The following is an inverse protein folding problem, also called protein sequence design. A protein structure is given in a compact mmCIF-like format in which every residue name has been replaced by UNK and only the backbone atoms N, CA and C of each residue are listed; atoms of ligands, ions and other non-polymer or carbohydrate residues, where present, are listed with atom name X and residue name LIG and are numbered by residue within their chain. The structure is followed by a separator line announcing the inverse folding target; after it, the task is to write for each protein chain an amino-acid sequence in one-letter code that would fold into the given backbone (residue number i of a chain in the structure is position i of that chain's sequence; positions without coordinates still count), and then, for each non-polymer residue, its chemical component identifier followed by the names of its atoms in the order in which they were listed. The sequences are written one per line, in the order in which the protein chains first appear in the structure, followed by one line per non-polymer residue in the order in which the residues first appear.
data_IF_544513849857
#
_entry.id   IF_544513849857
#
_cell.length_a   1.000
_cell.length_b   1.000
_cell.length_c   1.000
_cell.angle_alpha   90.00
_cell.angle_beta   90.00
_cell.angle_gamma   90.00
#
_symmetry.space_group_name_H-M   'P 1'
#
loop_
_entity.id
_entity.type
_entity.pdbx_description
1 polymer ?
#
# COMPACT_ATOMS: atom_id res chain seq x y z
N UNK A 1 17.30 17.81 -14.03
CA UNK A 1 17.99 17.05 -12.40
C UNK A 1 16.81 16.73 -11.65
N UNK A 2 16.00 15.50 -11.65
CA UNK A 2 15.57 14.99 -10.69
C UNK A 2 15.86 14.52 -9.87
N UNK A 3 15.53 14.86 -9.04
CA UNK A 3 16.21 14.63 -7.45
C UNK A 3 14.97 13.13 -7.02
N UNK A 4 15.32 12.28 -7.10
CA UNK A 4 14.54 11.22 -6.40
C UNK A 4 14.58 11.50 -4.70
N UNK A 5 13.85 11.85 -4.39
CA UNK A 5 13.69 12.03 -3.07
C UNK A 5 13.67 10.77 -2.23
N UNK A 6 14.59 10.52 -1.63
CA UNK A 6 14.74 8.97 -0.90
C UNK A 6 13.63 8.86 0.75
N UNK A 7 13.12 7.82 0.75
CA UNK A 7 12.24 7.54 1.71
C UNK A 7 12.21 8.07 3.07
N UNK A 8 13.92 8.47 3.61
CA UNK A 8 14.25 9.54 4.69
C UNK A 8 13.84 10.65 5.07
N UNK A 9 13.35 11.41 4.08
CA UNK A 9 13.08 12.46 3.76
C UNK A 9 11.26 13.24 3.73
N UNK A 10 10.88 11.36 3.71
CA UNK A 10 9.42 11.53 3.64
C UNK A 10 8.84 11.75 5.37
N UNK A 11 9.76 11.11 6.42
CA UNK A 11 9.60 11.68 7.94
C UNK A 11 9.25 13.37 7.73
N UNK A 12 9.83 14.34 7.17
CA UNK A 12 9.19 15.95 7.12
C UNK A 12 8.10 15.91 6.50
N UNK A 13 8.21 15.40 5.82
CA UNK A 13 6.54 15.49 4.69
C UNK A 13 5.52 14.44 5.09
N UNK A 14 5.71 13.57 6.19
CA UNK A 14 4.89 12.58 5.82
C UNK A 14 3.13 12.84 6.12
N UNK A 15 2.79 13.79 6.83
CA UNK A 15 1.61 15.17 6.71
C UNK A 15 0.94 15.38 5.50
N UNK A 16 1.97 15.41 4.73
CA UNK A 16 1.42 15.86 2.97
C UNK A 16 1.32 14.78 2.26
N UNK A 17 1.68 13.58 2.40
CA UNK A 17 1.57 12.22 1.72
C UNK A 17 0.37 11.60 1.93
N UNK A 18 -0.65 12.27 2.59
CA UNK A 18 -1.87 11.53 3.35
C UNK A 18 -2.57 11.97 3.77
N UNK A 19 -3.76 11.43 4.51
CA UNK A 19 -4.75 12.48 4.90
C UNK A 19 -4.43 12.19 6.71
N UNK A 20 -4.19 12.54 8.05
CA UNK A 20 -3.98 12.29 9.41
C UNK A 20 -5.35 11.93 9.97
N UNK A 21 -5.39 10.94 10.82
CA UNK A 21 -6.00 10.40 11.78
C UNK A 21 -7.34 11.60 12.08
N UNK A 22 -7.08 12.85 11.94
CA UNK A 22 -7.87 13.59 12.73
C UNK A 22 -8.46 14.28 11.24
N UNK A 23 -8.48 14.77 9.86
CA UNK A 23 -9.02 15.15 8.95
C UNK A 23 -9.90 13.60 8.62
N UNK A 24 -9.40 12.49 8.72
CA UNK A 24 -10.28 11.37 8.38
C UNK A 24 -11.33 11.11 9.55
N UNK A 25 -11.00 11.69 10.44
CA UNK A 25 -12.18 11.58 11.65
C UNK A 25 -13.20 12.73 11.33
N UNK A 26 -12.80 14.17 11.06
CA UNK A 26 -13.61 15.48 11.08
C UNK A 26 -14.33 14.60 9.66
N UNK A 27 -13.57 14.45 8.78
CA UNK A 27 -14.77 13.72 7.15
C UNK A 27 -15.83 12.53 7.60
N UNK A 28 -15.18 11.59 8.29
CA UNK A 28 -16.28 10.96 9.10
C UNK A 28 -17.27 11.09 9.70
N UNK A 29 -17.35 12.60 10.56
CA UNK A 29 -18.21 12.89 11.37
C UNK A 29 -18.90 14.35 10.26
N UNK A 30 -18.15 14.61 9.57
CA UNK A 30 -19.47 15.86 8.30
C UNK A 30 -20.41 14.86 7.48
N UNK A 31 -19.83 13.78 7.32
CA UNK A 31 -20.36 12.41 6.09
C UNK A 31 -21.30 11.55 7.02
N UNK A 32 -21.54 11.38 8.08
CA UNK A 32 -22.19 10.53 9.22
C UNK A 32 -21.71 9.04 8.56
N UNK A 33 -20.59 8.66 8.54
CA UNK A 33 -19.26 7.77 8.77
C UNK A 33 -18.70 7.00 9.63
N UNK A 34 -18.92 5.52 9.83
CA UNK A 34 -18.31 5.24 11.35
C UNK A 34 -16.53 5.32 11.23
N UNK A 35 -16.46 6.35 11.66
CA UNK A 35 -14.31 6.27 11.73
C UNK A 35 -13.37 4.71 12.45
N UNK A 36 -14.65 4.24 13.16
CA UNK A 36 -14.07 2.91 13.52
C UNK A 36 -13.56 1.86 12.55
N UNK A 37 -14.77 1.53 11.59
CA UNK A 37 -14.95 0.98 10.43
C UNK A 37 -13.57 1.55 9.30
N UNK A 38 -13.67 2.55 9.47
CA UNK A 38 -12.74 3.41 8.36
C UNK A 38 -11.12 3.13 9.03
N UNK A 39 -10.59 3.36 10.37
CA UNK A 39 -9.70 3.02 11.14
C UNK A 39 -9.17 1.49 10.61
N UNK A 40 -10.09 0.71 10.71
CA UNK A 40 -10.27 -1.11 10.60
C UNK A 40 -9.47 -1.17 9.34
N UNK A 41 -10.12 -0.51 8.03
CA UNK A 41 -9.71 -0.89 6.80
C UNK A 41 -8.27 -0.32 6.05
N UNK A 42 -8.30 1.16 6.58
CA UNK A 42 -7.03 2.40 5.88
C UNK A 42 -6.02 2.51 7.04
N UNK A 43 -6.03 1.94 8.01
CA UNK A 43 -5.31 2.77 9.58
C UNK A 43 -4.09 3.09 9.04
N UNK A 44 -3.45 3.34 8.05
CA UNK A 44 -2.31 3.90 7.14
C UNK A 44 -1.24 3.69 7.54
N UNK A 45 0.08 4.40 7.18
CA UNK A 45 0.91 4.08 6.94
C UNK A 45 1.63 5.01 8.36
N UNK A 46 2.85 4.57 9.00
CA UNK A 46 3.62 5.08 10.63
C UNK A 46 4.75 5.67 9.74
N UNK A 47 5.13 6.99 9.73
CA UNK A 47 6.18 7.92 9.22
C UNK A 47 7.28 8.39 10.41
N UNK A 48 7.91 7.79 11.26
CA UNK A 48 8.83 8.33 12.04
C UNK A 48 8.02 8.22 12.79
N UNK A 49 7.81 10.08 13.63
CA UNK A 49 6.46 10.65 14.72
C UNK A 49 5.15 10.18 14.34
N UNK A 50 5.21 10.44 12.93
CA UNK A 50 3.50 10.80 12.31
C UNK A 50 2.82 9.06 12.02
N UNK A 51 1.75 8.96 12.85
CA UNK A 51 1.07 7.87 12.67
C UNK A 51 -0.08 8.00 12.21
N UNK A 52 -0.56 6.56 11.35
CA UNK A 52 -1.92 6.81 10.70
C UNK A 52 -2.08 7.81 9.52
N UNK A 53 -1.28 7.84 8.46
CA UNK A 53 -1.09 8.99 7.45
C UNK A 53 -1.74 7.88 6.43
N UNK A 54 -3.64 8.02 6.06
CA UNK A 54 -4.40 7.40 5.42
C UNK A 54 -3.77 7.68 3.72
N UNK A 55 -4.47 6.68 3.02
CA UNK A 55 -4.06 6.63 1.52
C UNK A 55 -5.26 8.27 1.13
N UNK A 56 -4.74 8.81 0.42
CA UNK A 56 -5.93 9.77 -0.24
C UNK A 56 -6.59 9.12 -1.08
N UNK A 57 -6.07 8.53 -2.16
CA UNK A 57 -7.55 7.69 -3.25
C UNK A 57 -8.66 6.48 -2.10
N UNK A 58 -7.70 6.09 -1.05
CA UNK A 58 -9.03 5.39 -0.64
C UNK A 58 -9.96 6.47 0.40
N UNK A 59 -9.51 7.05 0.94
CA UNK A 59 -10.30 8.34 1.66
C UNK A 59 -11.27 9.08 0.71
N UNK A 60 -10.41 9.75 -0.13
CA UNK A 60 -11.53 10.19 -1.01
C UNK A 60 -13.13 9.24 -1.92
N UNK A 61 -12.19 8.37 -2.28
CA UNK A 61 -13.48 6.49 -2.53
C UNK A 61 -14.30 6.51 -1.92
N UNK A 62 -13.73 6.26 -0.13
CA UNK A 62 -14.50 5.87 0.63
C UNK A 62 -15.50 6.97 1.27
N UNK A 63 -15.49 8.27 1.22
CA UNK A 63 -16.29 9.45 1.38
C UNK A 63 -17.13 9.42 0.05
N UNK A 64 -16.41 9.65 -0.95
CA UNK A 64 -17.55 9.83 -1.96
C UNK A 64 -18.84 9.03 -2.32
N UNK A 65 -18.13 8.18 -1.91
CA UNK A 65 -19.04 6.66 -2.00
C UNK A 65 -20.46 6.11 -0.82
N UNK A 66 -19.59 6.85 0.58
CA UNK A 66 -20.26 6.67 1.66
C UNK A 66 -20.16 5.34 2.13
N UNK A 67 -18.98 4.45 1.98
CA UNK A 67 -18.77 3.03 1.62
C UNK A 67 -17.58 2.96 2.00
N UNK A 68 -16.73 2.14 3.35
CA UNK A 68 -15.55 1.43 3.16
C UNK A 68 -15.49 0.17 2.43
N UNK A 69 -14.81 -0.12 1.52
CA UNK A 69 -14.28 -1.08 0.46
C UNK A 69 -13.12 -1.49 0.38
N UNK A 70 -12.54 -2.32 -0.53
CA UNK A 70 -11.06 -2.21 -1.01
C UNK A 70 -11.20 -1.00 -2.03
N UNK A 71 -10.72 0.07 -1.62
CA UNK A 71 -10.39 0.66 -2.60
C UNK A 71 -8.86 1.68 -2.72
N UNK A 72 -8.09 0.38 -2.50
CA UNK A 72 -6.29 -0.42 -2.49
C UNK A 72 -6.48 -0.18 -4.82
N UNK A 73 -5.81 0.65 -5.01
CA UNK A 73 -5.77 0.96 -6.25
C UNK A 73 -4.68 -0.12 -7.00
N UNK A 74 -4.82 -0.96 -7.90
CA UNK A 74 -3.89 -1.82 -8.24
C UNK A 74 -2.59 -0.50 -9.34
N UNK A 75 -1.53 -0.87 -8.34
CA UNK A 75 -0.72 -0.10 -8.97
C UNK A 75 0.31 -1.15 -9.38
N UNK A 76 0.96 -0.20 -10.53
CA UNK A 76 1.80 -1.48 -11.74
C UNK A 76 2.87 -2.22 -10.54
N UNK A 77 3.29 -1.73 -9.74
CA UNK A 77 4.42 -2.39 -8.60
C UNK A 77 3.33 -3.61 -8.13
N UNK A 78 2.03 -3.32 -7.53
CA UNK A 78 1.54 -4.33 -7.33
C UNK A 78 1.35 -5.28 -7.98
N UNK A 79 1.02 -5.42 -9.61
CA UNK A 79 1.01 -6.46 -10.04
C UNK A 79 2.34 -6.54 -10.51
N UNK A 80 3.22 -6.27 -10.70
CA UNK A 80 4.81 -6.47 -10.70
C UNK A 80 4.52 -7.65 -9.73
N UNK A 81 4.55 -6.92 -7.96
CA UNK A 81 5.01 -8.10 -6.90
C UNK A 81 4.09 -9.25 -7.18
N UNK A 82 2.85 -9.73 -7.45
CA UNK A 82 2.33 -10.56 -7.97
C UNK A 82 2.73 -11.73 -9.00
N UNK A 83 3.55 -11.00 -10.20
CA UNK A 83 3.91 -11.54 -10.88
C UNK A 83 5.21 -12.27 -10.67
N UNK A 84 6.26 -11.69 -9.73
CA UNK A 84 7.31 -11.95 -8.93
C UNK A 84 6.99 -12.88 -7.84
N UNK A 85 5.62 -13.21 -7.43
CA UNK A 85 5.42 -14.64 -6.65
C UNK A 85 5.21 -15.40 -7.39
N UNK A 86 4.35 -15.54 -8.58
CA UNK A 86 4.33 -16.31 -9.54
C UNK A 86 5.41 -16.82 -10.02
N UNK A 87 6.47 -16.27 -10.18
CA UNK A 87 7.96 -16.71 -10.73
C UNK A 87 8.24 -16.99 -9.96
N UNK A 88 8.59 -17.47 -8.51
CA UNK A 88 8.93 -17.67 -7.40
C UNK A 88 9.07 -19.31 -7.62
N UNK A 89 7.80 -19.55 -7.95
CA UNK A 89 7.49 -21.13 -8.44
C UNK A 89 6.27 -21.92 -6.48
N UNK A 90 6.37 -22.93 -6.53
CA UNK A 90 5.02 -23.43 -5.48
C UNK A 90 6.34 -23.14 -4.08
N UNK A 91 7.55 -23.01 -3.98
CA UNK A 91 7.68 -23.02 -2.38
C UNK A 91 7.74 -21.50 -2.53
N UNK A 92 8.00 -20.79 -3.13
CA UNK A 92 7.79 -18.87 -2.66
C UNK A 92 5.89 -18.89 -1.99
N UNK A 93 4.93 -19.71 -2.85
CA UNK A 93 3.53 -19.46 -2.94
C UNK A 93 3.37 -19.84 -1.57
N UNK A 94 3.61 -20.93 -1.37
CA UNK A 94 3.60 -21.90 0.27
C UNK A 94 4.06 -20.87 1.13
N UNK A 95 5.02 -20.16 1.51
CA UNK A 95 5.77 -19.24 2.35
C UNK A 95 4.44 -18.41 2.48
N UNK A 96 4.08 -17.40 1.27
CA UNK A 96 3.21 -16.77 1.36
C UNK A 96 1.81 -17.11 1.82
N UNK A 97 1.40 -18.09 1.48
CA UNK A 97 -0.11 -18.69 2.50
C UNK A 97 0.55 -18.72 3.66
N UNK A 98 1.54 -19.36 4.11
CA UNK A 98 1.63 -19.11 5.39
C UNK A 98 1.76 -18.30 6.30
N UNK A 99 2.43 -16.87 5.32
CA UNK A 99 2.74 -15.31 6.22
C UNK A 99 0.98 -15.11 6.20
N UNK A 100 0.29 -15.02 5.33
CA UNK A 100 -1.16 -14.90 5.58
C UNK A 100 -1.80 -15.94 6.38
N UNK A 101 -1.65 -16.46 6.76
CA UNK A 101 -1.82 -17.61 7.98
C UNK A 101 -1.40 -17.18 9.76
N UNK A 102 -0.22 -16.11 9.63
CA UNK A 102 -0.16 -15.84 10.70
C UNK A 102 0.82 -15.95 11.10
N UNK A 103 1.42 -17.41 10.90
CA UNK A 103 2.91 -17.84 10.20
C UNK A 103 4.23 -16.91 10.86
N UNK A 104 4.95 -17.59 11.48
CA UNK A 104 6.59 -17.03 10.61
C UNK A 104 7.46 -18.05 9.68
N UNK A 105 8.05 -17.35 8.91
CA UNK A 105 8.77 -18.17 8.19
C UNK A 105 10.32 -17.39 7.70
N UNK A 106 11.35 -18.50 8.52
CA UNK A 106 12.65 -18.11 9.08
C UNK A 106 13.28 -18.21 6.78
N UNK A 107 14.24 -17.15 6.64
CA UNK A 107 14.50 -17.28 5.26
C UNK A 107 16.01 -16.56 5.71
N UNK A 108 16.96 -16.87 4.47
CA UNK A 108 18.42 -17.01 4.27
C UNK A 108 18.58 -15.77 3.33
N UNK A 109 18.65 -14.75 3.86
CA UNK A 109 19.14 -13.70 2.83
C UNK A 109 20.55 -13.69 2.39
N UNK A 110 20.27 -14.43 0.97
CA UNK A 110 21.57 -14.52 0.04
C UNK A 110 22.31 -13.40 -0.11
N UNK A 111 23.38 -12.51 -0.22
CA UNK A 111 24.11 -11.42 -0.76
C UNK A 111 23.77 -11.33 -2.58
N UNK A 112 23.18 -11.95 -3.22
CA UNK A 112 22.96 -12.21 -5.04
C UNK A 112 21.81 -10.94 -4.78
N UNK A 113 21.78 -9.55 -5.40
CA UNK A 113 20.63 -9.00 -6.03
C UNK A 113 20.43 -9.65 -7.17
N UNK A 114 19.49 -10.59 -7.53
CA UNK A 114 19.01 -10.40 -8.49
C UNK A 114 18.22 -9.56 -9.28
N UNK A 115 18.57 -8.64 -10.26
CA UNK A 115 18.04 -7.85 -10.51
C UNK A 115 16.79 -8.26 -11.13
N UNK A 116 15.65 -7.91 -10.65
CA UNK A 116 14.25 -7.55 -10.78
C UNK A 116 14.46 -6.88 -12.19
N UNK A 117 13.73 -8.21 -13.14
CA UNK A 117 13.61 -7.87 -14.39
C UNK A 117 12.38 -6.94 -14.83
N UNK A 118 12.97 -5.78 -15.93
CA UNK A 118 11.90 -4.44 -16.08
C UNK A 118 10.37 -5.45 -16.57
N UNK A 119 9.33 -5.40 -16.01
CA UNK A 119 8.39 -6.01 -16.41
C UNK A 119 8.00 -4.45 -17.42
N UNK A 120 7.39 -4.86 -18.87
CA UNK A 120 7.29 -3.72 -19.39
C UNK A 120 5.90 -3.59 -20.00
N UNK A 121 4.89 -3.12 -19.65
CA UNK A 121 3.35 -3.41 -19.94
C UNK A 121 3.44 -2.53 -21.28
N UNK A 122 2.61 -3.55 -22.10
CA UNK A 122 2.07 -3.19 -23.25
C UNK A 122 0.80 -2.11 -23.12
N UNK A 123 0.64 -1.29 -23.07
CA UNK A 123 -0.73 -0.41 -23.00
C UNK A 123 -1.43 -1.29 -24.61
N UNK A 124 -2.90 -1.85 -24.15
CA UNK A 124 -3.46 -2.16 -25.15
C UNK A 124 -4.55 -0.96 -25.48
N UNK A 125 -4.03 -0.16 -25.60
CA UNK A 125 -4.09 1.78 -26.29
C UNK A 125 -4.26 1.68 -27.83
N UNK A 126 -4.28 0.63 -28.46
CA UNK A 126 -3.26 1.16 -29.94
C UNK A 126 -4.03 0.01 -30.81
N UNK A 127 -5.48 -0.68 -30.42
CA UNK A 127 -6.20 -1.06 -31.78
C UNK A 127 -7.87 -0.28 -31.62
#
# INVERSE_FOLDING_TARGET
MFISYKLVLIQNFAEYSGFTENEVKQLCDEKLMNFLEFKKWYDGYSFGSEKSIYNPFSVMKAIDRKKVRSYWRRTTAAESLITYVNLGGDELQDKIARLISGESVKVKVGKKTKQVPVIRYKNDADN
#
